data_IF_198281174581
#
_entry.id   IF_198281174581
#
_cell.length_a   1.000
_cell.length_b   1.000
_cell.length_c   1.000
_cell.angle_alpha   90.00
_cell.angle_beta   90.00
_cell.angle_gamma   90.00
#
_symmetry.space_group_name_H-M   'P 1'
#
loop_
_entity.id
_entity.type
_entity.pdbx_description
1 polymer ?
#
# COMPACT_ATOMS: atom_id res chain seq x y z
N UNK A 1 -3.94 26.43 10.53
CA UNK A 1 -3.59 24.83 11.64
C UNK A 1 -3.53 23.59 10.40
N UNK A 2 -2.32 23.12 10.17
CA UNK A 2 -1.71 21.78 9.57
C UNK A 2 -3.02 20.95 9.39
N UNK A 3 -3.63 19.78 8.12
CA UNK A 3 -3.93 18.80 8.05
C UNK A 3 -3.37 18.03 7.73
N UNK A 4 -3.51 16.97 7.92
CA UNK A 4 -3.21 15.30 7.68
C UNK A 4 -4.07 14.93 6.26
N UNK A 5 -3.30 14.79 5.33
CA UNK A 5 -2.97 15.11 3.76
C UNK A 5 -3.28 13.82 3.23
N UNK A 6 -1.68 13.08 3.21
CA UNK A 6 -1.23 12.34 2.35
C UNK A 6 -0.33 11.19 3.42
N UNK A 7 -0.23 9.70 2.80
CA UNK A 7 0.73 8.74 2.81
C UNK A 7 1.88 8.97 1.76
N UNK A 8 3.29 8.80 2.38
CA UNK A 8 4.16 8.38 1.43
C UNK A 8 4.72 6.98 1.78
N UNK A 9 4.94 6.38 0.67
CA UNK A 9 6.07 5.55 0.90
C UNK A 9 6.44 5.04 -0.31
N UNK A 10 8.00 4.31 0.07
CA UNK A 10 9.73 4.43 -0.17
C UNK A 10 9.41 2.97 -0.78
N UNK A 11 9.70 3.28 -1.82
CA UNK A 11 9.43 1.93 -2.62
C UNK A 11 11.17 1.64 -3.69
N UNK A 12 11.45 0.18 -4.29
CA UNK A 12 12.57 -0.19 -4.28
C UNK A 12 12.52 -0.17 -5.89
N UNK A 13 11.07 -0.90 -6.03
CA UNK A 13 10.71 -1.07 -7.95
C UNK A 13 9.23 -0.35 -7.72
N UNK A 14 8.68 0.89 -8.50
CA UNK A 14 7.91 1.22 -8.37
C UNK A 14 6.62 0.37 -9.32
N UNK A 15 7.03 -0.49 -10.55
CA UNK A 15 6.05 -0.47 -11.04
C UNK A 15 5.80 -1.96 -9.91
N UNK A 16 6.96 -3.06 -9.53
CA UNK A 16 6.05 -3.71 -8.40
C UNK A 16 5.28 -3.64 -7.16
N UNK A 17 5.37 -2.13 -6.42
CA UNK A 17 4.39 -1.68 -5.60
C UNK A 17 3.44 -1.27 -6.47
N UNK A 18 3.18 -0.76 -7.55
CA UNK A 18 2.02 0.10 -8.25
C UNK A 18 1.35 -1.03 -8.55
N UNK A 19 1.80 -2.56 -8.91
CA UNK A 19 0.97 -3.46 -8.90
C UNK A 19 0.23 -4.16 -8.03
N UNK A 20 1.04 -4.16 -6.84
CA UNK A 20 0.29 -4.68 -5.81
C UNK A 20 -0.70 -3.72 -5.30
N UNK A 21 -0.72 -2.17 -5.18
CA UNK A 21 -1.91 -1.64 -5.00
C UNK A 21 -2.94 -1.65 -6.01
N UNK A 22 -2.55 -1.97 -6.93
CA UNK A 22 -3.94 -1.91 -8.13
C UNK A 22 -4.32 -2.67 -7.84
N UNK A 23 -3.63 -4.53 -7.10
CA UNK A 23 -4.55 -5.25 -6.79
C UNK A 23 -5.77 -5.44 -5.19
N UNK A 24 -5.69 -3.87 -4.97
CA UNK A 24 -6.01 -4.03 -3.74
C UNK A 24 -7.22 -2.71 -4.07
N UNK A 25 -7.29 -2.35 -5.26
CA UNK A 25 -8.49 -1.29 -5.79
C UNK A 25 -8.17 -0.71 -5.97
N UNK A 26 -7.15 0.30 -6.02
CA UNK A 26 -6.45 1.63 -6.34
C UNK A 26 -6.47 1.88 -7.93
N UNK A 27 -6.73 2.88 -8.13
CA UNK A 27 -6.31 2.96 -9.78
C UNK A 27 -5.35 4.22 -10.01
N UNK A 28 -4.60 3.52 -10.96
CA UNK A 28 -3.38 3.79 -10.63
C UNK A 28 -3.15 3.64 -12.53
N UNK A 29 -2.45 4.44 -13.24
CA UNK A 29 -2.77 4.28 -14.54
C UNK A 29 -1.05 3.53 -15.06
N UNK A 30 -1.03 3.02 -15.84
CA UNK A 30 -0.43 2.39 -16.08
C UNK A 30 0.89 3.09 -16.88
N UNK A 31 1.32 3.98 -17.08
CA UNK A 31 2.27 5.21 -17.54
C UNK A 31 2.84 5.29 -15.92
N UNK A 32 2.46 5.43 -14.89
CA UNK A 32 3.06 5.45 -13.73
C UNK A 32 3.96 4.90 -13.81
N UNK A 33 4.14 3.45 -14.05
CA UNK A 33 4.84 2.84 -13.55
C UNK A 33 6.96 2.45 -13.76
N UNK A 34 6.81 3.74 -14.86
CA UNK A 34 8.13 4.23 -15.10
C UNK A 34 8.40 6.20 -14.43
N UNK A 35 7.73 6.27 -13.68
CA UNK A 35 7.77 7.18 -12.72
C UNK A 35 8.66 6.86 -11.78
N UNK A 36 9.28 8.29 -10.80
CA UNK A 36 10.16 8.51 -9.84
C UNK A 36 9.41 8.83 -8.75
N UNK A 37 7.79 9.43 -8.86
CA UNK A 37 7.24 9.81 -7.65
C UNK A 37 5.55 9.98 -8.56
N UNK A 38 4.50 9.25 -7.44
CA UNK A 38 3.08 8.64 -8.34
C UNK A 38 2.13 9.13 -6.97
N UNK A 39 1.39 9.51 -7.36
CA UNK A 39 0.22 9.75 -6.11
C UNK A 39 -1.25 8.98 -6.71
N UNK A 40 -1.67 8.72 -6.13
CA UNK A 40 -3.18 8.29 -6.12
C UNK A 40 -4.16 8.98 -5.29
N UNK A 41 -5.46 9.41 -5.80
CA UNK A 41 -6.45 9.79 -4.90
C UNK A 41 -7.37 8.92 -4.32
N UNK A 42 -7.32 9.39 -3.27
CA UNK A 42 -8.05 8.60 -2.03
C UNK A 42 -9.47 8.65 -1.57
N UNK A 43 -10.65 8.10 -1.69
CA UNK A 43 -11.83 8.30 -1.06
C UNK A 43 -11.68 9.53 0.05
N UNK A 44 -12.17 10.40 0.61
CA UNK A 44 -12.11 11.66 1.61
C UNK A 44 -10.82 12.60 1.61
N UNK A 45 -10.44 12.44 0.02
CA UNK A 45 -9.41 13.77 -0.02
C UNK A 45 -8.18 13.79 0.15
N UNK A 46 -7.95 11.94 0.73
CA UNK A 46 -6.35 11.70 0.85
C UNK A 46 -5.63 11.34 -0.15
N UNK A 47 -4.17 11.49 -0.50
CA UNK A 47 -3.10 10.90 -1.21
C UNK A 47 -2.76 9.73 -0.72
N UNK A 48 -2.71 8.83 -1.63
CA UNK A 48 -1.43 8.15 -1.30
C UNK A 48 -0.19 8.09 -2.00
N UNK A 49 0.71 7.97 -1.61
CA UNK A 49 2.16 8.61 -3.01
C UNK A 49 3.07 7.63 -2.69
N UNK A 50 3.91 7.27 -3.73
CA UNK A 50 4.81 6.60 -3.70
C UNK A 50 6.17 7.03 -4.50
N UNK A 51 7.34 7.03 -3.72
CA UNK A 51 8.15 7.50 -4.19
C UNK A 51 9.31 6.55 -4.19
N UNK A 52 10.69 6.63 -5.16
CA UNK A 52 11.71 5.72 -5.47
C UNK A 52 12.81 6.26 -4.57
N UNK A 53 13.31 5.06 -3.99
CA UNK A 53 14.63 5.39 -3.37
C UNK A 53 15.26 6.35 -4.48
N UNK A 54 15.97 6.30 -5.14
CA UNK A 54 16.53 7.59 -5.74
C UNK A 54 16.02 8.97 -5.59
N UNK A 55 14.71 9.07 -5.97
CA UNK A 55 14.00 10.08 -5.15
C UNK A 55 14.49 11.01 -3.82
N UNK A 56 13.97 9.67 -2.92
CA UNK A 56 14.35 10.29 -1.60
C UNK A 56 15.92 10.34 -0.93
N UNK A 57 16.57 9.77 -1.42
CA UNK A 57 18.55 9.93 -1.32
C UNK A 57 18.68 11.60 -2.29
N UNK A 58 17.75 11.99 -3.27
CA UNK A 58 18.05 13.32 -3.60
C UNK A 58 18.06 14.18 -3.01
N UNK A 59 17.38 14.16 -1.89
CA UNK A 59 16.93 15.37 -0.71
C UNK A 59 17.34 14.89 0.95
N UNK A 60 17.61 13.80 0.97
CA UNK A 60 18.10 12.78 1.85
C UNK A 60 18.76 11.52 1.96
N UNK A 61 20.16 11.91 1.72
CA UNK A 61 21.14 10.86 0.90
C UNK A 61 21.54 10.26 2.78
N UNK A 62 20.94 10.85 3.38
CA UNK A 62 21.43 9.31 4.45
C UNK A 62 20.57 8.41 5.14
N UNK A 63 19.26 8.60 3.94
CA UNK A 63 18.18 7.44 3.93
C UNK A 63 18.43 6.21 4.18
N UNK A 64 18.39 5.08 4.59
CA UNK A 64 18.38 3.68 4.85
C UNK A 64 16.90 3.12 5.05
N UNK A 65 16.82 1.84 4.17
CA UNK A 65 15.76 1.02 4.67
C UNK A 65 15.44 0.64 6.12
N UNK A 66 14.72 0.72 7.37
CA UNK A 66 14.39 0.35 8.11
C UNK A 66 14.36 -1.00 8.10
N UNK A 67 15.34 -1.46 9.45
CA UNK A 67 15.45 -3.05 10.11
C UNK A 67 14.10 -3.81 10.57
N UNK A 68 13.98 -4.75 10.83
CA UNK A 68 13.00 -5.24 11.86
C UNK A 68 11.68 -4.65 11.58
N UNK A 69 10.47 -5.23 12.15
CA UNK A 69 9.07 -5.17 11.98
C UNK A 69 8.63 -3.44 12.08
N UNK A 70 7.73 -3.40 11.36
CA UNK A 70 7.26 -2.08 10.70
C UNK A 70 6.34 -1.69 12.18
N UNK A 71 5.95 -0.32 12.22
CA UNK A 71 5.32 0.00 13.21
C UNK A 71 3.64 0.85 12.62
N UNK A 72 3.74 0.57 11.48
CA UNK A 72 2.41 1.13 10.80
C UNK A 72 1.86 -0.15 9.88
N UNK A 73 0.36 -0.53 10.10
CA UNK A 73 -0.29 -0.35 8.85
C UNK A 73 -0.94 -0.03 8.14
N UNK A 74 -1.17 -0.33 6.68
CA UNK A 74 -2.32 -0.07 6.16
C UNK A 74 -3.46 -1.25 6.02
N UNK A 75 -4.92 -0.60 6.45
CA UNK A 75 -6.06 -1.35 6.47
C UNK A 75 -6.85 -1.13 5.15
N UNK A 76 -7.71 -1.78 4.46
CA UNK A 76 -8.33 -2.07 3.53
C UNK A 76 -9.69 -2.67 3.43
N UNK A 77 -11.06 -1.80 3.78
CA UNK A 77 -12.29 -2.70 3.88
C UNK A 77 -12.61 -2.84 2.99
N UNK A 78 -13.17 -4.22 2.86
CA UNK A 78 -13.74 -5.02 2.03
C UNK A 78 -15.50 -5.04 2.09
N UNK A 79 -16.29 -4.77 1.52
CA UNK A 79 -18.12 -4.50 1.49
C UNK A 79 -18.34 -5.47 2.20
N UNK A 80 -17.55 -7.17 2.40
CA UNK A 80 -18.60 -8.00 2.96
C UNK A 80 -17.26 -9.28 3.43
N UNK A 81 -17.78 -10.03 3.89
CA UNK A 81 -16.86 -11.40 4.60
C UNK A 81 -15.94 -12.15 3.37
N UNK A 82 -16.94 -12.38 2.45
CA UNK A 82 -16.70 -13.37 1.28
C UNK A 82 -15.53 -12.43 0.64
N UNK A 83 -15.75 -10.55 0.13
CA UNK A 83 -14.82 -9.95 -0.44
C UNK A 83 -13.46 -10.33 0.08
N UNK A 84 -13.03 -10.50 1.68
CA UNK A 84 -12.11 -10.29 3.12
C UNK A 84 -11.21 -11.23 2.14
N UNK A 85 -11.95 -12.86 2.29
CA UNK A 85 -11.12 -14.06 1.64
C UNK A 85 -10.74 -13.79 -0.02
N UNK A 86 -11.54 -13.24 -1.11
CA UNK A 86 -11.17 -13.32 -2.43
C UNK A 86 -10.16 -12.14 -2.38
N UNK A 87 -9.92 -10.98 -1.58
CA UNK A 87 -8.96 -10.27 -2.01
C UNK A 87 -7.40 -10.79 -0.81
N UNK A 88 -7.65 -11.76 -0.11
CA UNK A 88 -6.59 -12.36 0.82
C UNK A 88 -5.83 -12.96 -0.58
N UNK A 89 -6.57 -14.18 -0.88
CA UNK A 89 -6.36 -15.08 -1.96
C UNK A 89 -6.18 -14.30 -2.57
N UNK A 90 -6.28 -13.15 -3.27
CA UNK A 90 -5.37 -12.41 -4.86
C UNK A 90 -4.19 -11.79 -4.39
N UNK A 91 -4.04 -11.60 -3.18
CA UNK A 91 -2.88 -10.82 -2.63
C UNK A 91 -1.56 -12.01 -2.39
N UNK A 92 -1.96 -13.52 -2.44
CA UNK A 92 -0.78 -14.38 -1.87
C UNK A 92 -0.96 -14.66 -3.34
N UNK A 93 -1.49 -14.70 -4.34
CA UNK A 93 -1.41 -15.23 -5.80
C UNK A 93 -0.55 -14.48 -6.04
N UNK A 94 -0.57 -13.19 -6.01
CA UNK A 94 0.92 -12.14 -6.55
C UNK A 94 1.94 -11.73 -5.68
N UNK A 95 2.01 -12.97 -4.59
CA UNK A 95 3.27 -12.79 -4.01
C UNK A 95 3.28 -12.21 -2.64
N UNK A 96 2.46 -11.54 -2.00
CA UNK A 96 1.79 -11.10 -0.46
C UNK A 96 2.53 -12.25 0.18
N UNK A 97 3.03 -11.97 1.52
CA UNK A 97 2.83 -12.41 2.91
C UNK A 97 2.35 -12.20 3.66
N UNK A 98 1.99 -13.67 4.27
CA UNK A 98 0.65 -13.85 5.13
C UNK A 98 1.21 -14.23 5.96
N UNK A 99 0.87 -13.17 6.98
CA UNK A 99 1.15 -13.04 8.64
C UNK A 99 -0.33 -13.94 9.39
N UNK A 100 -1.60 -13.83 8.80
CA UNK A 100 -2.51 -14.31 9.33
C UNK A 100 -3.44 -15.05 7.59
N UNK A 101 -4.06 -15.81 7.97
CA UNK A 101 -4.76 -16.24 7.36
C UNK A 101 -6.59 -15.09 7.48
N UNK A 102 -7.28 -15.30 6.73
CA UNK A 102 -8.54 -14.64 7.01
C UNK A 102 -9.35 -15.32 8.44
N UNK A 103 -10.22 -14.20 9.17
CA UNK A 103 -10.64 -15.26 10.00
C UNK A 103 -11.56 -14.34 11.07
N UNK A 104 -12.77 -15.13 11.66
CA UNK A 104 -14.04 -14.91 12.52
C UNK A 104 -13.18 -13.96 13.35
N UNK A 105 -12.85 -12.53 13.32
CA UNK A 105 -12.44 -12.09 14.93
C UNK A 105 -13.35 -11.44 16.11
N UNK A 106 -12.91 -11.73 17.12
CA UNK A 106 -14.05 -11.85 18.17
C UNK A 106 -14.25 -10.43 18.64
N UNK A 107 -14.24 -9.71 17.66
CA UNK A 107 -14.79 -8.08 17.61
C UNK A 107 -15.69 -8.19 16.62
N UNK A 108 -15.72 -9.26 15.78
CA UNK A 108 -17.21 -9.46 15.16
C UNK A 108 -17.01 -8.76 13.80
N UNK A 109 -15.65 -9.18 12.92
CA UNK A 109 -15.52 -8.79 11.77
C UNK A 109 -14.79 -9.82 11.15
N UNK A 110 -14.76 -10.09 9.81
CA UNK A 110 -14.07 -11.32 8.95
C UNK A 110 -12.55 -9.99 8.69
N UNK A 111 -11.55 -10.43 8.75
CA UNK A 111 -10.30 -9.89 9.24
C UNK A 111 -9.35 -10.89 8.76
#
# INVERSE_FOLDING_TARGET
>A
MPHFESIGLIVQDMKKSLDFYRQLGIEIAPEMDSEDHVEAQLPGGMRLMWDTVEVIHSFNPDWRPPSGGGRVGLNFLCENPAEVDAAYNRMIAVGAHSVKAPWDAFWGQRY
#
